data_IF_642023327457
#
_entry.id   IF_642023327457
#
_cell.length_a   1.000
_cell.length_b   1.000
_cell.length_c   1.000
_cell.angle_alpha   90.00
_cell.angle_beta   90.00
_cell.angle_gamma   90.00
#
_symmetry.space_group_name_H-M   'P 1'
#
loop_
_entity.id
_entity.type
_entity.pdbx_description
1 polymer ?
#
# COMPACT_ATOMS: atom_id res chain seq x y z
N UNK A 1 -4.12 7.05 17.15
CA UNK A 1 -4.16 5.52 17.28
C UNK A 1 -3.66 5.55 15.18
N UNK A 2 -4.77 4.96 14.68
CA UNK A 2 -4.52 4.40 13.63
C UNK A 2 -3.61 5.13 12.25
N UNK A 3 -4.55 6.57 12.49
CA UNK A 3 -4.27 7.64 11.45
C UNK A 3 -2.87 8.28 11.96
N UNK A 4 -2.31 8.23 13.15
CA UNK A 4 -1.18 8.88 13.62
C UNK A 4 -0.03 8.03 13.15
N UNK A 5 -0.05 6.66 12.91
CA UNK A 5 0.97 5.64 12.15
C UNK A 5 0.97 5.98 10.63
N UNK A 6 -0.05 5.78 10.01
CA UNK A 6 -0.62 6.09 8.49
C UNK A 6 0.41 7.72 8.09
N UNK A 7 0.34 8.71 8.79
CA UNK A 7 0.98 10.21 8.74
C UNK A 7 2.17 9.97 8.80
N UNK A 8 2.77 9.09 9.91
CA UNK A 8 4.29 8.83 10.15
C UNK A 8 4.91 8.31 9.22
N UNK A 9 4.18 7.00 8.85
CA UNK A 9 4.63 6.46 7.42
C UNK A 9 4.74 7.46 6.25
N UNK A 10 3.55 8.17 6.01
CA UNK A 10 3.77 9.07 4.73
C UNK A 10 4.72 9.89 5.15
N UNK A 11 4.93 10.61 6.21
CA UNK A 11 6.26 11.44 6.55
C UNK A 11 7.40 10.66 6.04
N UNK A 12 7.67 9.98 6.56
CA UNK A 12 9.17 9.29 6.69
C UNK A 12 9.44 8.09 5.65
N UNK A 13 8.56 7.94 4.85
CA UNK A 13 8.63 6.91 3.47
C UNK A 13 7.85 7.61 2.48
N UNK A 14 8.42 7.03 1.39
CA UNK A 14 7.86 7.81 -0.11
C UNK A 14 6.95 6.26 0.06
N UNK A 15 5.45 6.27 -0.29
CA UNK A 15 4.44 5.21 -0.44
C UNK A 15 3.85 5.53 -1.79
N UNK A 16 4.56 5.18 -2.90
CA UNK A 16 4.34 4.97 -4.01
C UNK A 16 3.42 4.39 -4.71
N UNK A 17 2.71 3.10 -4.17
CA UNK A 17 1.45 2.46 -4.74
C UNK A 17 1.32 1.15 -3.16
N UNK A 18 -0.02 1.30 -3.79
CA UNK A 18 -1.07 0.25 -2.75
C UNK A 18 -1.74 -0.56 -3.93
N UNK A 19 -1.29 -1.99 -3.94
CA UNK A 19 -2.00 -3.30 -4.05
C UNK A 19 -3.38 -3.09 -3.05
N UNK A 20 -4.68 -3.59 -3.84
CA UNK A 20 -5.67 -4.00 -3.00
C UNK A 20 -5.71 -5.08 -3.44
N UNK A 21 -5.97 -6.07 -2.83
CA UNK A 21 -5.72 -7.45 -3.30
C UNK A 21 -7.51 -8.40 -2.80
N UNK A 22 -8.51 -8.75 -3.88
CA UNK A 22 -9.45 -9.06 -3.54
C UNK A 22 -9.67 -10.44 -2.52
N UNK A 23 -10.98 -10.35 -2.02
CA UNK A 23 -11.47 -11.28 -1.15
C UNK A 23 -11.00 -12.83 -1.65
N UNK A 24 -10.49 -13.90 -0.75
CA UNK A 24 -10.10 -15.05 -1.44
C UNK A 24 -8.83 -15.84 -1.94
N UNK A 25 -7.81 -15.02 -1.87
CA UNK A 25 -7.15 -15.51 -2.49
C UNK A 25 -6.15 -15.98 -0.81
N UNK A 26 -6.36 -15.55 0.19
CA UNK A 26 -5.90 -16.12 1.25
C UNK A 26 -6.64 -16.92 1.86
N UNK A 27 -6.20 -18.15 2.20
CA UNK A 27 -6.98 -19.81 2.88
C UNK A 27 -7.70 -19.31 4.10
N UNK A 28 -7.83 -17.95 4.99
CA UNK A 28 -8.07 -17.14 5.63
C UNK A 28 -9.38 -16.59 5.11
N UNK A 29 -10.54 -17.39 5.01
CA UNK A 29 -11.97 -16.34 4.68
C UNK A 29 -12.05 -15.21 5.09
N UNK A 30 -12.37 -14.30 4.06
CA UNK A 30 -13.16 -12.83 4.71
C UNK A 30 -11.84 -12.15 5.16
N UNK A 31 -10.63 -12.13 5.12
CA UNK A 31 -9.49 -10.96 5.33
C UNK A 31 -9.28 -10.05 4.06
N UNK A 32 -9.70 -9.10 4.41
CA UNK A 32 -9.33 -7.70 3.36
C UNK A 32 -7.78 -7.45 3.25
N UNK A 33 -7.42 -7.26 2.47
CA UNK A 33 -5.29 -7.33 2.43
C UNK A 33 -5.30 -6.67 1.31
N UNK A 34 -4.15 -5.42 2.32
CA UNK A 34 -3.22 -4.97 0.94
C UNK A 34 -2.00 -4.96 0.58
N UNK A 35 -1.10 -4.85 -0.03
CA UNK A 35 0.06 -4.43 0.04
C UNK A 35 0.76 -3.42 -0.25
N UNK A 36 1.30 -2.46 0.52
CA UNK A 36 1.95 -1.45 0.28
C UNK A 36 3.48 -1.51 -0.11
N UNK A 37 3.71 -0.48 -1.20
CA UNK A 37 5.10 -0.17 -1.68
C UNK A 37 6.00 0.73 -1.21
N UNK A 38 6.68 0.93 -0.48
CA UNK A 38 7.51 2.13 0.13
C UNK A 38 8.70 2.22 0.16
N UNK A 39 9.40 3.08 -0.07
CA UNK A 39 10.60 3.07 0.46
C UNK A 39 11.21 4.27 1.55
N UNK A 40 12.03 3.88 2.09
CA UNK A 40 12.25 4.99 3.55
C UNK A 40 13.15 6.43 3.25
N UNK A 41 12.47 7.47 3.15
CA UNK A 41 12.91 8.56 2.47
C UNK A 41 12.58 8.31 1.08
N UNK A 42 13.25 9.26 0.38
CA UNK A 42 13.18 10.06 -1.29
C UNK A 42 14.43 9.30 -2.15
N UNK A 43 14.43 8.80 -3.34
CA UNK A 43 15.09 8.81 -3.94
C UNK A 43 16.24 9.72 -3.65
N UNK A 44 15.99 11.11 -4.01
CA UNK A 44 17.30 11.88 -3.64
C UNK A 44 17.12 12.45 -2.55
N UNK A 45 16.92 11.81 -1.15
CA UNK A 45 17.31 11.65 0.00
C UNK A 45 16.82 10.50 0.92
N UNK A 46 17.25 9.45 1.20
CA UNK A 46 17.18 8.75 1.74
C UNK A 46 17.34 8.85 3.59
N UNK A 47 17.84 10.16 3.91
CA UNK A 47 17.17 10.22 5.17
C UNK A 47 16.53 11.39 5.66
N UNK A 48 15.48 11.80 4.12
CA UNK A 48 14.14 12.86 5.02
C UNK A 48 14.05 11.94 5.84
N UNK A 49 13.22 12.57 6.59
CA UNK A 49 12.12 12.50 8.03
C UNK A 49 10.53 12.91 7.65
N UNK A 50 10.49 13.91 6.92
CA UNK A 50 9.24 14.31 6.55
C UNK A 50 8.86 14.97 5.19
N UNK A 51 7.87 14.98 4.91
CA UNK A 51 7.23 15.07 3.27
C UNK A 51 7.75 14.01 2.45
N UNK A 52 7.97 13.08 2.46
CA UNK A 52 8.36 12.13 1.49
C UNK A 52 7.67 11.42 1.02
N UNK A 53 6.40 11.05 1.22
CA UNK A 53 5.43 10.69 -0.41
C UNK A 53 4.66 11.62 -1.09
N UNK A 54 4.72 11.67 -2.14
CA UNK A 54 4.41 13.21 -3.16
C UNK A 54 2.94 12.69 -3.77
N UNK A 55 3.07 11.13 -4.55
CA UNK A 55 1.54 10.81 -5.71
C UNK A 55 1.48 9.08 -4.40
N UNK A 56 0.55 8.83 -4.26
CA UNK A 56 0.66 8.05 -4.23
C UNK A 56 -0.53 6.80 -5.37
N UNK A 57 -0.09 5.60 -5.82
CA UNK A 57 -0.68 5.06 -6.93
C UNK A 57 -1.33 3.71 -6.47
N UNK A 58 -2.95 4.05 -6.45
CA UNK A 58 -3.84 2.85 -5.64
C UNK A 58 -4.72 1.81 -7.13
N UNK A 59 -3.64 0.53 -6.98
CA UNK A 59 -4.39 -0.36 -7.76
C UNK A 59 -5.08 -1.17 -6.99
N UNK A 60 -6.57 -1.55 -7.94
CA UNK A 60 -7.66 -2.27 -7.35
C UNK A 60 -7.77 -3.50 -7.90
N UNK A 61 -7.34 -4.75 -7.81
CA UNK A 61 -7.43 -5.73 -8.18
C UNK A 61 -8.79 -6.18 -8.06
N UNK A 62 -9.50 -5.73 -9.11
CA UNK A 62 -11.29 -6.53 -9.40
C UNK A 62 -10.61 -7.84 -9.94
N UNK A 63 -10.22 -8.91 -9.76
CA UNK A 63 -10.95 -9.81 -10.69
C UNK A 63 -10.90 -11.15 -9.42
N UNK A 64 -12.10 -11.85 -9.46
CA UNK A 64 -12.40 -13.08 -8.56
C UNK A 64 -13.57 -13.97 -9.98
N UNK A 65 -13.38 -13.54 -11.16
CA UNK A 65 -14.42 -14.45 -11.82
C UNK A 65 -12.78 -14.82 -13.33
N UNK A 66 -11.70 -15.43 -13.04
CA UNK A 66 -11.62 -15.79 -14.21
C UNK A 66 -12.29 -17.27 -13.80
N UNK A 67 -13.72 -17.09 -14.72
CA UNK A 67 -14.38 -18.22 -14.97
C UNK A 67 -13.67 -19.28 -15.89
N UNK A 68 -13.28 -20.32 -15.10
CA UNK A 68 -13.25 -21.20 -16.30
C UNK A 68 -13.91 -22.16 -16.01
N UNK A 69 -14.79 -22.32 -17.48
CA UNK A 69 -16.34 -22.54 -17.49
C UNK A 69 -17.32 -21.64 -17.68
#
# INVERSE_FOLDING_TARGET
>A
MGTDVRRDLMNKCNLHTILRLPTGIFYAQGVKTNVLFFTKGTEANKYQEENCTENVWVYESAYQYAKLW
#
